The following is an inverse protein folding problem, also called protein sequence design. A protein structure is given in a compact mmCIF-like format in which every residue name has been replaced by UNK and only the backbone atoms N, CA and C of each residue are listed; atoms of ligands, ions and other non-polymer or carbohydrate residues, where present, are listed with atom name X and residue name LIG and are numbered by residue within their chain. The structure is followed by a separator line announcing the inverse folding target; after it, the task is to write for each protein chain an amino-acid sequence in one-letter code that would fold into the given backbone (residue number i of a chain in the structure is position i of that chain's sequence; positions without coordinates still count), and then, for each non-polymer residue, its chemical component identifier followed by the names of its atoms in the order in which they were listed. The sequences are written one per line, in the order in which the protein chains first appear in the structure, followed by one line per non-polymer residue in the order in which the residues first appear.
data_IF_841180826520
#
_entry.id   IF_841180826520
#
_cell.length_a   1.000
_cell.length_b   1.000
_cell.length_c   1.000
_cell.angle_alpha   90.00
_cell.angle_beta   90.00
_cell.angle_gamma   90.00
#
_symmetry.space_group_name_H-M   'P 1'
#
loop_
_entity.id
_entity.type
_entity.pdbx_description
1 polymer ?
#
# COMPACT_ATOMS: atom_id res chain seq x y z
N UNK A 1 -11.45 38.16 17.25
CA UNK A 1 -10.23 36.75 17.24
C UNK A 1 -11.17 35.49 16.61
N UNK A 2 -10.30 35.24 15.91
CA UNK A 2 -10.59 33.80 15.26
C UNK A 2 -9.88 32.60 16.38
N UNK A 3 -10.93 31.98 16.71
CA UNK A 3 -10.13 30.86 17.54
C UNK A 3 -9.53 29.90 17.25
N UNK A 4 -8.32 30.06 18.16
CA UNK A 4 -7.53 28.74 17.94
C UNK A 4 -7.91 27.52 17.68
N UNK A 5 -7.52 26.61 16.77
CA UNK A 5 -7.64 25.36 16.82
C UNK A 5 -6.85 24.51 17.28
N UNK A 6 -6.77 23.41 17.79
CA UNK A 6 -6.10 22.82 19.02
C UNK A 6 -5.46 21.49 17.92
N UNK A 7 -4.02 21.70 18.88
CA UNK A 7 -2.92 21.12 17.90
C UNK A 7 -3.70 19.70 17.83
N UNK A 8 -3.50 18.55 16.91
CA UNK A 8 -4.33 17.35 16.49
C UNK A 8 -2.99 16.17 15.89
N UNK A 9 -2.88 16.10 14.83
CA UNK A 9 -1.37 15.18 13.98
C UNK A 9 -0.48 15.52 15.08
N UNK A 10 -0.07 16.47 15.66
CA UNK A 10 1.52 16.58 15.72
C UNK A 10 1.46 15.82 17.32
N UNK A 11 0.38 15.98 17.88
CA UNK A 11 0.54 15.20 19.38
C UNK A 11 0.00 13.70 19.94
N UNK A 12 -1.03 13.38 18.70
CA UNK A 12 -1.81 12.08 19.26
C UNK A 12 -0.62 11.09 18.85
N UNK A 13 -0.57 10.13 19.77
CA UNK A 13 -0.14 8.98 19.86
C UNK A 13 -1.11 8.21 19.44
N UNK A 14 -0.55 7.97 17.75
CA UNK A 14 -1.25 7.52 16.60
C UNK A 14 -1.57 5.39 17.36
N UNK A 15 -2.48 4.62 17.58
CA UNK A 15 -2.57 3.47 17.28
C UNK A 15 -2.11 2.90 16.46
N UNK A 16 -1.92 1.73 15.96
CA UNK A 16 -1.51 0.60 15.11
C UNK A 16 -2.82 0.60 14.00
N UNK A 17 -4.21 0.81 14.58
CA UNK A 17 -5.35 1.14 13.72
C UNK A 17 -5.22 2.05 12.85
N UNK A 18 -4.98 3.25 13.47
CA UNK A 18 -4.69 4.38 12.60
C UNK A 18 -4.14 4.29 11.79
N UNK A 19 -2.46 3.74 12.00
CA UNK A 19 -1.22 3.74 10.92
C UNK A 19 -2.33 2.71 9.77
N UNK A 20 -3.08 1.78 10.18
CA UNK A 20 -3.21 1.13 9.37
C UNK A 20 -3.98 1.98 8.27
N UNK A 21 -5.12 2.79 8.49
CA UNK A 21 -6.08 3.24 8.10
C UNK A 21 -5.47 4.15 6.99
N UNK A 22 -3.90 5.33 7.67
CA UNK A 22 -3.16 6.19 7.05
C UNK A 22 -2.61 5.48 5.53
N UNK A 23 -2.53 4.36 6.19
CA UNK A 23 -1.56 3.19 5.20
C UNK A 23 -2.38 2.86 3.87
N UNK A 24 -3.91 2.40 4.23
CA UNK A 24 -4.51 1.83 2.93
C UNK A 24 -4.73 3.03 2.18
N UNK A 25 -5.12 4.51 2.93
CA UNK A 25 -5.52 5.39 2.16
C UNK A 25 -4.47 5.73 1.30
N UNK A 26 -2.73 5.50 1.56
CA UNK A 26 -1.70 5.99 0.44
C UNK A 26 -1.59 4.85 0.05
N UNK A 27 -2.08 3.63 -0.10
CA UNK A 27 -1.64 2.14 -0.61
C UNK A 27 -2.67 2.63 -1.84
N UNK A 28 -4.40 3.18 -1.37
CA UNK A 28 -4.78 3.60 -3.12
C UNK A 28 -4.73 5.06 -3.35
N UNK A 29 -4.17 5.94 -3.11
CA UNK A 29 -3.53 6.87 -3.69
C UNK A 29 -2.58 6.07 -4.38
N UNK A 30 -1.55 6.00 -4.20
CA UNK A 30 -0.54 5.21 -5.10
C UNK A 30 -0.70 4.55 -6.01
N UNK A 31 -1.56 3.57 -6.22
CA UNK A 31 -2.49 2.65 -7.32
C UNK A 31 -3.21 3.46 -8.25
N UNK A 32 -4.04 5.08 -7.46
CA UNK A 32 -4.43 5.49 -8.57
C UNK A 32 -3.64 6.17 -9.55
N UNK A 33 -2.95 7.02 -8.26
CA UNK A 33 -1.63 7.46 -9.13
C UNK A 33 -0.86 6.80 -10.27
N UNK A 34 -0.65 5.33 -10.02
CA UNK A 34 0.14 4.70 -10.88
C UNK A 34 -0.41 4.22 -11.79
N UNK A 35 -1.92 4.32 -12.01
CA UNK A 35 -3.12 3.88 -13.28
C UNK A 35 -2.97 5.01 -13.83
N UNK A 36 -2.57 6.27 -13.57
CA UNK A 36 -2.70 7.69 -13.88
C UNK A 36 -1.40 7.43 -15.13
N UNK A 37 -0.17 7.45 -14.19
CA UNK A 37 0.70 7.79 -15.19
C UNK A 37 1.39 6.24 -15.92
N UNK A 38 0.76 4.95 -15.66
CA UNK A 38 0.60 3.81 -16.78
C UNK A 38 0.00 4.50 -18.13
N UNK A 39 -1.12 4.76 -17.66
CA UNK A 39 -1.92 5.30 -18.67
C UNK A 39 -1.37 6.68 -19.82
N UNK A 40 -1.02 7.62 -19.08
CA UNK A 40 0.26 8.73 -19.99
C UNK A 40 1.17 8.34 -20.09
N UNK A 41 1.63 6.96 -19.94
CA UNK A 41 3.25 6.68 -20.18
C UNK A 41 3.08 6.16 -21.81
N UNK A 42 1.48 5.02 -22.13
CA UNK A 42 1.11 5.03 -23.33
C UNK A 42 1.23 5.34 -24.62
N UNK A 43 1.53 7.25 -24.51
CA UNK A 43 1.53 7.90 -25.37
C UNK A 43 2.68 8.07 -25.37
N UNK A 44 3.72 7.24 -25.37
CA UNK A 44 5.29 7.75 -25.13
C UNK A 44 6.00 6.16 -25.06
N UNK A 45 5.51 5.10 -26.53
CA UNK A 45 5.91 3.76 -26.65
C UNK A 45 7.54 3.77 -26.64
N UNK A 46 8.35 4.75 -27.36
CA UNK A 46 9.92 4.53 -27.22
C UNK A 46 10.64 4.89 -25.81
N UNK A 47 9.55 5.83 -24.90
CA UNK A 47 10.38 5.85 -23.99
C UNK A 47 9.97 4.57 -22.68
N UNK A 48 8.94 3.95 -22.72
CA UNK A 48 8.88 2.82 -22.30
C UNK A 48 9.63 1.66 -22.29
N UNK A 49 9.94 1.78 -23.75
CA UNK A 49 10.91 0.21 -24.41
C UNK A 49 12.39 0.75 -23.99
N UNK A 50 12.92 1.89 -23.56
CA UNK A 50 13.75 2.46 -23.18
C UNK A 50 13.98 1.59 -21.94
N UNK A 51 12.82 2.30 -21.13
CA UNK A 51 12.83 1.75 -19.64
C UNK A 51 12.68 0.82 -19.18
N UNK A 52 12.17 -0.32 -19.76
CA UNK A 52 12.24 -1.73 -20.14
C UNK A 52 13.61 -2.81 -20.21
N UNK A 53 14.14 -1.99 -21.37
CA UNK A 53 15.80 -2.53 -21.80
C UNK A 53 16.06 -2.00 -20.43
N UNK A 54 16.05 -0.71 -20.24
CA UNK A 54 17.20 -0.86 -18.51
C UNK A 54 16.24 -1.47 -17.39
N UNK A 55 15.42 -1.93 -16.89
CA UNK A 55 15.11 -2.94 -15.94
C UNK A 55 15.47 -4.15 -16.43
N UNK A 56 15.38 -4.63 -17.22
CA UNK A 56 15.47 -5.91 -18.22
C UNK A 56 17.41 -6.00 -17.52
N UNK A 57 17.91 -5.04 -17.92
CA UNK A 57 19.50 -5.38 -18.08
C UNK A 57 20.11 -5.20 -16.64
N UNK A 58 18.95 -4.52 -15.47
CA UNK A 58 19.05 -3.88 -13.86
C UNK A 58 19.27 -5.39 -13.43
N UNK A 59 20.41 -5.50 -12.63
CA UNK A 59 20.26 -6.38 -11.61
C UNK A 59 19.40 -6.94 -10.65
N UNK A 60 19.20 -8.37 -10.23
CA UNK A 60 18.31 -8.99 -9.66
C UNK A 60 17.56 -8.58 -8.50
N UNK A 61 18.47 -7.67 -7.55
CA UNK A 61 18.32 -6.84 -6.07
C UNK A 61 17.33 -5.51 -6.76
N UNK A 62 17.38 -5.26 -7.86
CA UNK A 62 16.79 -4.01 -8.14
C UNK A 62 15.41 -4.49 -8.62
N UNK A 63 15.07 -5.44 -9.53
CA UNK A 63 14.11 -6.23 -9.66
C UNK A 63 13.36 -6.60 -9.08
N UNK A 64 13.98 -7.17 -7.68
CA UNK A 64 13.30 -7.80 -6.86
C UNK A 64 12.39 -6.45 -5.46
N UNK A 65 13.63 -5.55 -5.51
CA UNK A 65 12.81 -4.13 -4.72
C UNK A 65 12.03 -3.55 -5.35
N UNK A 66 11.65 -3.35 -6.77
CA UNK A 66 10.48 -2.80 -7.79
C UNK A 66 9.48 -3.84 -7.19
N UNK A 67 9.88 -5.05 -7.43
CA UNK A 67 8.11 -5.82 -7.52
C UNK A 67 8.01 -5.97 -6.42
N UNK A 68 8.78 -5.90 -5.05
CA UNK A 68 8.38 -5.52 -3.97
C UNK A 68 7.34 -4.27 -3.52
N UNK A 69 7.83 -3.44 -3.90
CA UNK A 69 7.34 -1.86 -3.90
C UNK A 69 6.31 -1.93 -4.66
N UNK A 70 5.95 -2.60 -5.96
CA UNK A 70 4.88 -2.76 -6.66
C UNK A 70 3.75 -3.33 -6.18
N UNK A 71 4.19 -4.90 -5.87
CA UNK A 71 3.35 -5.71 -5.29
C UNK A 71 2.37 -5.14 -3.94
N UNK A 72 3.35 -4.21 -2.44
CA UNK A 72 3.07 -3.99 -1.28
C UNK A 72 1.81 -3.41 -1.28
N UNK A 73 1.72 -2.14 -2.29
CA UNK A 73 0.36 -1.39 -2.04
C UNK A 73 -0.90 -2.04 -2.78
N UNK A 74 -0.56 -3.19 -3.35
CA UNK A 74 -1.94 -3.61 -4.09
C UNK A 74 -2.22 -4.39 -2.97
N UNK A 75 -1.32 -5.60 -2.20
CA UNK A 75 -1.92 -6.21 -1.61
C UNK A 75 -2.64 -5.82 -0.07
N UNK A 76 -1.81 -4.87 0.42
CA UNK A 76 -2.37 -3.87 1.45
C UNK A 76 -4.02 -3.34 1.23
N UNK A 77 -3.46 -2.11 0.21
CA UNK A 77 -5.11 -2.04 -0.03
C UNK A 77 -6.88 -2.98 0.21
N UNK A 78 -6.10 -3.96 -1.37
CA UNK A 78 -7.18 -5.40 -1.31
C UNK A 78 -7.58 -5.86 0.17
N UNK A 79 -6.67 -6.14 0.71
CA UNK A 79 -6.52 -6.76 2.10
C UNK A 79 -7.41 -6.07 2.98
N UNK A 80 -6.79 -4.51 3.26
CA UNK A 80 -7.35 -3.39 4.17
C UNK A 80 -8.71 -3.02 3.61
N UNK A 81 -8.88 -2.96 2.74
CA UNK A 81 -10.39 -2.80 2.25
C UNK A 81 -11.36 -3.89 1.89
N UNK A 82 -10.86 -5.02 2.25
CA UNK A 82 -11.84 -6.38 2.69
C UNK A 82 -11.79 -6.07 4.18
N UNK A 83 -10.97 -6.06 4.85
CA UNK A 83 -11.08 -5.85 6.83
C UNK A 83 -11.92 -4.81 6.56
N UNK A 84 -12.04 -3.58 5.98
CA UNK A 84 -13.07 -2.88 5.92
C UNK A 84 -14.84 -3.10 5.86
N UNK A 85 -14.59 -3.99 4.88
CA UNK A 85 -15.98 -4.39 4.45
C UNK A 85 -16.40 -5.60 5.23
N UNK A 86 -15.21 -5.88 6.28
CA UNK A 86 -15.59 -7.32 7.33
C UNK A 86 -16.25 -6.09 8.65
N UNK A 87 -15.46 -5.21 8.73
CA UNK A 87 -16.02 -4.28 10.12
C UNK A 87 -17.42 -3.78 9.60
N UNK A 88 -17.69 -3.49 8.58
CA UNK A 88 -19.18 -2.55 7.91
C UNK A 88 -19.93 -4.13 7.93
N UNK A 89 -20.16 -5.16 7.58
CA UNK A 89 -21.10 -6.38 8.25
C UNK A 89 -20.82 -6.54 9.43
N UNK A 90 -19.63 -6.50 10.04
CA UNK A 90 -19.87 -7.40 11.11
C UNK A 90 -19.51 -6.20 12.43
N UNK A 91 -19.79 -5.36 12.78
CA UNK A 91 -19.32 -4.32 14.07
C UNK A 91 -18.99 -4.72 14.78
N UNK A 92 -19.43 -5.68 15.19
CA UNK A 92 -18.56 -6.34 16.79
C UNK A 92 -17.07 -6.91 16.49
N UNK A 93 -16.41 -6.66 15.35
CA UNK A 93 -14.94 -6.69 15.29
C UNK A 93 -14.50 -4.89 15.48
N UNK A 94 -14.98 -4.36 15.66
CA UNK A 94 -14.76 -2.67 16.15
C UNK A 94 -14.29 -3.01 17.62
N UNK A 95 -13.62 -4.07 18.58
CA UNK A 95 -13.22 -3.93 19.79
C UNK A 95 -11.78 -3.29 19.37
N UNK A 96 -11.38 -2.62 20.20
CA UNK A 96 -9.55 -2.16 20.14
C UNK A 96 -8.48 -3.33 19.90
N UNK A 97 -8.92 -4.21 20.86
CA UNK A 97 -8.07 -5.71 20.75
C UNK A 97 -8.20 -6.28 19.24
N UNK A 98 -9.29 -6.86 19.04
CA UNK A 98 -9.47 -7.34 17.58
C UNK A 98 -8.63 -6.44 16.48
N UNK A 99 -9.22 -5.00 16.63
CA UNK A 99 -8.78 -4.23 15.61
C UNK A 99 -7.44 -4.19 15.39
N UNK A 100 -6.70 -3.68 16.63
CA UNK A 100 -5.58 -3.80 17.12
C UNK A 100 -4.63 -5.52 16.19
N UNK A 101 -5.11 -6.34 16.90
CA UNK A 101 -4.49 -7.79 16.11
C UNK A 101 -4.92 -7.91 14.65
N UNK A 102 -5.99 -7.40 14.18
CA UNK A 102 -6.21 -7.80 12.77
C UNK A 102 -5.80 -6.15 11.42
N UNK A 103 -4.86 -5.14 12.57
CA UNK A 103 -3.76 -3.86 11.58
C UNK A 103 -2.72 -5.14 12.07
N UNK A 104 -1.97 -5.58 12.88
CA UNK A 104 -0.95 -6.11 13.07
C UNK A 104 -1.12 -7.23 12.10
N UNK A 105 -1.67 -8.01 11.57
CA UNK A 105 -2.30 -9.28 10.74
C UNK A 105 -2.13 -8.50 9.46
N UNK A 106 -2.67 -7.52 8.84
CA UNK A 106 -2.45 -7.06 7.63
C UNK A 106 -1.55 -6.52 7.17
N UNK A 107 -0.27 -5.95 8.09
CA UNK A 107 0.96 -5.54 8.35
C UNK A 107 1.70 -6.81 7.52
N UNK A 108 1.60 -7.89 8.38
CA UNK A 108 2.02 -9.12 8.20
C UNK A 108 2.07 -9.99 6.83
N UNK A 109 1.07 -10.13 7.07
CA UNK A 109 0.30 -11.07 5.27
C UNK A 109 0.79 -9.92 4.27
N UNK A 110 0.00 -9.01 3.81
CA UNK A 110 0.55 -7.88 2.94
C UNK A 110 2.26 -7.88 2.57
N UNK A 111 3.02 -7.91 3.61
CA UNK A 111 4.04 -8.09 3.23
C UNK A 111 5.08 -9.21 3.06
N UNK A 112 4.42 -10.29 3.81
CA UNK A 112 4.83 -11.67 3.01
C UNK A 112 4.18 -11.59 2.14
N UNK A 113 3.15 -11.19 1.58
CA UNK A 113 2.57 -12.09 0.36
C UNK A 113 3.25 -11.62 -1.03
N UNK A 114 3.57 -9.99 -0.47
CA UNK A 114 4.77 -9.14 -1.72
C UNK A 114 6.02 -9.72 -1.93
N UNK A 115 6.89 -10.02 -0.56
CA UNK A 115 8.25 -10.93 -0.79
C UNK A 115 7.78 -12.05 -1.65
N UNK A 116 7.09 -12.59 -1.16
CA UNK A 116 6.61 -14.58 -1.98
C UNK A 116 5.83 -13.63 -3.79
N UNK A 117 5.32 -13.23 -3.99
CA UNK A 117 5.27 -12.52 -5.33
C UNK A 117 5.99 -11.63 -6.14
N UNK A 118 7.09 -11.28 -5.58
CA UNK A 118 8.10 -10.60 -6.00
C UNK A 118 9.00 -11.25 -6.38
N UNK A 119 9.21 -12.38 -5.52
CA UNK A 119 10.37 -13.57 -5.59
C UNK A 119 10.06 -14.58 -7.25
N UNK A 120 8.61 -14.83 -7.15
CA UNK A 120 8.35 -15.89 -8.02
C UNK A 120 8.37 -15.02 -9.53
N UNK A 121 8.03 -13.96 -9.27
CA UNK A 121 8.12 -12.72 -10.61
C UNK A 121 9.33 -12.23 -11.24
N UNK A 122 10.86 -12.18 -10.23
CA UNK A 122 12.06 -11.92 -10.41
C UNK A 122 12.91 -12.74 -10.79
N UNK A 123 12.95 -12.80 -12.27
CA UNK A 123 13.80 -13.73 -13.24
C UNK A 123 14.69 -12.94 -13.73
#
# INVERSE_FOLDING_TARGET
MKPQISPHVSIYKFPITAISSIMNRITGFTLSSGFILLGISSFYPKKQEILLKHYNNSNIFLKYSIHTLLYFPVNFHVLGGFRHILWDIQPNLLKNKKVSNSSYALFGFSSILSFVMAYYTTD
#
